data_IF_681767924945
#
_entry.id   IF_681767924945
#
_cell.length_a   1.000
_cell.length_b   1.000
_cell.length_c   1.000
_cell.angle_alpha   90.00
_cell.angle_beta   90.00
_cell.angle_gamma   90.00
#
_symmetry.space_group_name_H-M   'P 1'
#
loop_
_entity.id
_entity.type
_entity.pdbx_description
1 polymer ?
#
# COMPACT_ATOMS: atom_id res chain seq x y z
N UNK A 1 15.32 34.09 -17.55
CA UNK A 1 16.46 33.45 -17.74
C UNK A 1 15.42 32.07 -18.61
N UNK A 2 14.28 32.33 -19.06
CA UNK A 2 13.53 31.25 -19.46
C UNK A 2 14.26 30.14 -20.68
N UNK A 3 14.77 28.93 -20.09
CA UNK A 3 15.35 28.13 -21.28
C UNK A 3 14.11 27.30 -21.64
N UNK A 4 14.34 27.37 -23.12
CA UNK A 4 13.31 26.93 -24.13
C UNK A 4 13.24 25.70 -24.23
N UNK A 5 12.48 25.15 -24.28
CA UNK A 5 12.29 23.65 -24.15
C UNK A 5 12.31 22.80 -25.87
N UNK A 6 11.79 23.93 -26.67
CA UNK A 6 12.41 23.42 -27.99
C UNK A 6 13.70 23.04 -28.31
N UNK A 7 14.63 23.87 -28.00
CA UNK A 7 15.84 23.45 -28.08
C UNK A 7 16.77 22.16 -27.15
N UNK A 8 15.94 21.85 -26.27
CA UNK A 8 16.24 20.44 -25.53
C UNK A 8 15.87 19.37 -26.23
N UNK A 9 14.69 19.71 -26.75
CA UNK A 9 13.74 18.78 -27.37
C UNK A 9 14.58 17.97 -29.13
N UNK A 10 15.47 19.28 -29.40
CA UNK A 10 15.65 18.58 -30.96
C UNK A 10 17.25 18.69 -30.47
N UNK A 11 17.71 18.74 -29.52
CA UNK A 11 18.84 18.00 -29.31
C UNK A 11 18.70 16.82 -28.60
N UNK A 12 17.49 16.44 -28.22
CA UNK A 12 17.16 15.23 -28.09
C UNK A 12 17.01 13.94 -29.04
N UNK A 13 16.14 14.90 -30.16
CA UNK A 13 16.22 14.01 -31.55
C UNK A 13 17.58 13.86 -32.17
N UNK A 14 18.40 14.94 -32.04
CA UNK A 14 19.56 14.69 -33.20
C UNK A 14 20.80 13.73 -32.24
N UNK A 15 20.25 13.38 -30.92
CA UNK A 15 21.47 12.41 -30.29
C UNK A 15 20.30 11.11 -30.44
N UNK A 16 19.05 10.53 -31.27
CA UNK A 16 18.63 9.72 -31.26
C UNK A 16 18.64 8.86 -32.79
N UNK A 17 19.40 10.01 -33.12
CA UNK A 17 19.67 9.60 -34.95
C UNK A 17 20.65 9.12 -35.26
N UNK A 18 20.57 7.59 -35.18
CA UNK A 18 21.61 6.46 -35.27
C UNK A 18 23.31 6.04 -34.76
N UNK A 19 24.07 7.05 -34.65
CA UNK A 19 25.46 6.98 -34.12
C UNK A 19 25.71 6.98 -32.52
N UNK A 20 24.73 8.15 -32.02
CA UNK A 20 24.51 8.64 -30.88
C UNK A 20 24.45 7.57 -29.75
N UNK A 21 23.12 6.92 -30.58
CA UNK A 21 22.67 5.85 -29.58
C UNK A 21 23.05 4.64 -30.12
N UNK A 22 24.25 3.99 -30.72
CA UNK A 22 24.94 2.72 -31.19
C UNK A 22 26.44 2.97 -30.09
N UNK A 23 26.48 4.41 -29.99
CA UNK A 23 27.76 4.59 -29.46
C UNK A 23 27.40 4.32 -27.39
N UNK A 24 26.00 4.58 -27.09
CA UNK A 24 25.85 4.65 -25.93
C UNK A 24 25.44 3.05 -25.49
N UNK A 25 25.33 2.32 -26.34
CA UNK A 25 24.93 0.90 -26.37
C UNK A 25 26.13 0.07 -26.05
N UNK A 26 27.16 0.54 -26.69
CA UNK A 26 28.56 -0.43 -27.44
C UNK A 26 29.10 0.00 -25.66
N UNK A 27 28.88 1.35 -25.65
CA UNK A 27 29.23 1.74 -24.00
C UNK A 27 29.14 0.98 -22.44
N UNK A 28 27.57 0.78 -22.83
CA UNK A 28 26.49 -0.54 -21.61
C UNK A 28 26.97 -1.68 -21.90
N UNK A 29 26.84 -2.45 -22.64
CA UNK A 29 27.74 -3.61 -23.53
C UNK A 29 29.15 -3.62 -22.49
N UNK A 30 29.84 -2.69 -23.04
CA UNK A 30 31.65 -2.87 -22.31
C UNK A 30 31.59 -2.86 -21.02
N UNK A 31 30.56 -2.05 -20.39
CA UNK A 31 30.66 -2.10 -18.80
C UNK A 31 30.40 -3.09 -18.47
N UNK A 32 29.12 -3.83 -18.85
CA UNK A 32 28.38 -5.05 -18.37
C UNK A 32 29.19 -6.30 -18.69
N UNK A 33 30.30 -6.59 -19.59
CA UNK A 33 31.17 -7.59 -19.72
C UNK A 33 32.28 -7.14 -19.13
N UNK A 34 32.71 -6.10 -19.12
CA UNK A 34 33.95 -6.07 -18.44
C UNK A 34 33.58 -6.16 -16.87
N UNK A 35 32.27 -5.91 -15.90
CA UNK A 35 32.50 -6.86 -14.98
C UNK A 35 31.91 -7.51 -15.06
N UNK A 36 31.43 -8.44 -15.94
CA UNK A 36 31.20 -10.07 -15.78
C UNK A 36 32.65 -10.23 -15.89
N UNK A 37 33.76 -10.06 -16.71
CA UNK A 37 35.47 -10.79 -16.51
C UNK A 37 36.39 -10.31 -15.29
N UNK A 38 36.09 -9.21 -14.89
CA UNK A 38 36.41 -8.74 -13.47
C UNK A 38 35.74 -10.03 -12.34
N UNK A 39 34.54 -10.26 -12.43
CA UNK A 39 34.00 -11.02 -11.95
C UNK A 39 34.22 -12.34 -11.82
N UNK A 40 34.67 -13.01 -12.90
CA UNK A 40 35.11 -14.59 -13.31
C UNK A 40 37.18 -14.68 -13.04
N UNK A 41 37.56 -13.23 -13.01
CA UNK A 41 39.00 -13.29 -12.77
C UNK A 41 39.11 -14.00 -11.32
N UNK A 42 39.45 -15.75 -10.92
CA UNK A 42 39.36 -16.62 -9.77
C UNK A 42 40.19 -16.47 -9.43
N UNK A 43 40.44 -15.80 -8.65
CA UNK A 43 41.47 -15.46 -7.42
C UNK A 43 41.38 -16.52 -6.36
N UNK A 44 42.62 -17.04 -6.48
CA UNK A 44 43.09 -18.38 -5.56
C UNK A 44 41.70 -18.30 -4.43
N UNK A 45 41.01 -19.30 -4.39
CA UNK A 45 40.33 -19.48 -2.93
C UNK A 45 41.73 -20.35 -2.00
N UNK A 46 41.87 -19.53 -0.60
CA UNK A 46 42.68 -19.83 0.26
C UNK A 46 42.09 -21.13 0.73
N UNK A 47 42.56 -21.89 0.85
CA UNK A 47 41.83 -23.11 1.18
C UNK A 47 42.28 -22.85 2.94
N UNK A 48 41.89 -22.77 3.68
CA UNK A 48 41.44 -22.55 5.29
C UNK A 48 41.42 -23.75 5.45
N UNK A 49 42.59 -24.49 6.43
CA UNK A 49 42.38 -25.73 6.79
C UNK A 49 40.74 -26.00 7.53
N UNK A 50 39.87 -26.91 7.03
CA UNK A 50 38.53 -27.37 7.85
C UNK A 50 38.97 -27.68 9.41
N UNK A 51 38.28 -26.79 9.89
CA UNK A 51 38.27 -27.51 11.14
C UNK A 51 37.63 -28.53 11.43
N UNK A 52 38.08 -29.63 12.43
CA UNK A 52 37.54 -30.97 12.38
C UNK A 52 36.26 -30.89 12.48
N UNK A 53 35.27 -31.53 11.80
CA UNK A 53 34.08 -31.45 12.52
C UNK A 53 33.29 -32.14 13.42
N UNK A 54 33.06 -31.33 14.11
CA UNK A 54 32.28 -31.87 15.11
C UNK A 54 31.13 -33.28 14.96
N UNK A 55 31.66 -34.34 16.29
CA UNK A 55 29.92 -35.22 15.67
C UNK A 55 29.04 -35.07 16.29
N UNK A 56 28.25 -34.80 15.46
CA UNK A 56 26.74 -34.50 15.79
C UNK A 56 25.74 -35.56 16.00
N UNK A 57 26.70 -36.90 16.07
CA UNK A 57 25.37 -37.82 16.19
C UNK A 57 25.40 -37.79 17.90
N UNK A 58 25.85 -37.44 18.52
CA UNK A 58 25.63 -37.18 20.04
C UNK A 58 24.92 -36.03 20.22
N UNK A 59 25.22 -34.95 19.42
CA UNK A 59 24.26 -33.87 19.79
C UNK A 59 22.98 -33.68 19.42
N UNK A 60 22.56 -35.07 18.04
CA UNK A 60 21.17 -35.15 17.75
C UNK A 60 20.38 -35.88 18.80
N UNK A 61 20.89 -36.46 19.59
CA UNK A 61 20.37 -37.22 20.40
C UNK A 61 19.74 -36.13 21.61
N UNK A 62 20.55 -35.37 21.78
CA UNK A 62 20.01 -34.11 22.84
C UNK A 62 19.00 -33.24 22.74
N UNK A 63 19.16 -33.11 21.27
CA UNK A 63 17.99 -32.45 20.49
C UNK A 63 16.72 -32.94 20.32
N UNK A 64 16.93 -34.03 20.09
CA UNK A 64 15.55 -34.75 19.99
C UNK A 64 15.35 -34.95 20.98
N UNK A 65 15.10 -35.27 22.29
CA UNK A 65 14.84 -34.73 24.09
C UNK A 65 14.58 -33.79 24.40
N UNK A 66 15.51 -32.65 23.47
CA UNK A 66 14.65 -31.31 24.32
C UNK A 66 13.58 -30.89 23.57
N UNK A 67 13.25 -31.45 21.76
CA UNK A 67 12.08 -30.78 21.28
C UNK A 67 10.78 -31.82 21.83
N UNK A 68 10.73 -32.89 22.54
CA UNK A 68 9.80 -33.54 22.95
C UNK A 68 9.61 -33.07 24.25
N UNK A 69 9.74 -32.04 24.86
CA UNK A 69 9.89 -31.18 25.99
C UNK A 69 8.71 -29.90 25.42
N UNK A 70 8.82 -29.23 24.60
CA UNK A 70 8.76 -28.16 24.31
C UNK A 70 7.05 -28.65 24.19
N UNK A 71 6.04 -27.41 24.83
CA UNK A 71 5.04 -27.27 24.58
C UNK A 71 4.26 -26.95 23.35
N UNK A 72 3.89 -28.18 22.77
CA UNK A 72 3.12 -28.16 21.44
C UNK A 72 2.63 -26.67 20.96
N UNK A 73 3.31 -26.12 20.02
CA UNK A 73 2.33 -24.74 19.47
C UNK A 73 1.12 -24.76 19.94
N UNK A 74 0.28 -24.16 20.70
CA UNK A 74 -0.82 -23.91 20.88
C UNK A 74 -1.11 -23.48 19.33
N UNK A 75 -2.02 -24.13 18.84
CA UNK A 75 -2.54 -23.15 17.30
C UNK A 75 -3.15 -22.00 17.87
N UNK A 76 -2.51 -21.19 17.37
CA UNK A 76 -2.82 -19.56 17.14
C UNK A 76 -3.80 -19.08 16.00
N UNK A 77 -5.19 -20.92 16.07
CA UNK A 77 -6.01 -20.53 15.47
C UNK A 77 -7.64 -19.78 16.33
N UNK A 78 -7.23 -18.83 16.52
CA UNK A 78 -8.01 -17.61 16.83
C UNK A 78 -8.17 -17.23 15.64
N UNK A 79 -9.14 -17.07 14.61
CA UNK A 79 -8.97 -16.28 13.73
C UNK A 79 -10.36 -15.40 14.27
N UNK A 80 -8.83 -14.09 14.92
CA UNK A 80 -10.14 -13.31 15.52
C UNK A 80 -10.92 -12.33 14.85
N UNK A 81 -12.16 -12.67 14.93
CA UNK A 81 -12.89 -12.22 14.65
C UNK A 81 -12.93 -10.41 14.72
N UNK A 82 -12.57 -9.97 13.18
CA UNK A 82 -12.40 -8.28 13.14
C UNK A 82 -13.19 -7.78 13.92
N UNK A 83 -12.65 -6.13 14.76
CA UNK A 83 -13.78 -5.60 15.43
C UNK A 83 -14.01 -4.24 14.94
N UNK A 84 -14.89 -4.11 14.04
CA UNK A 84 -15.07 -3.46 13.20
C UNK A 84 -16.00 -2.25 13.97
N UNK A 85 -15.58 -0.75 13.35
CA UNK A 85 -16.11 0.77 14.48
C UNK A 85 -16.34 1.45 13.46
N UNK A 86 -17.12 2.26 12.92
CA UNK A 86 -17.67 3.10 12.05
C UNK A 86 -16.43 4.49 12.08
N UNK A 87 -15.75 4.65 11.12
CA UNK A 87 -14.87 5.19 10.81
C UNK A 87 -14.79 6.74 11.60
N UNK A 88 -16.61 7.09 11.36
CA UNK A 88 -16.82 8.80 12.02
C UNK A 88 -18.00 8.32 12.99
N UNK A 89 -17.62 8.74 14.63
CA UNK A 89 -18.79 8.70 15.37
C UNK A 89 -20.36 9.42 14.62
N UNK A 90 -20.90 8.72 14.55
CA UNK A 90 -22.60 9.91 14.49
C UNK A 90 -22.51 10.91 12.96
N UNK A 91 -21.38 10.18 12.13
CA UNK A 91 -21.44 10.66 10.59
C UNK A 91 -23.10 10.01 10.01
N UNK A 92 -23.73 10.81 9.03
CA UNK A 92 -24.91 10.55 8.43
C UNK A 92 -23.82 9.55 6.77
N UNK A 93 -25.18 8.94 6.51
CA UNK A 93 -25.04 7.98 5.22
C UNK A 93 -24.84 8.90 4.01
N UNK A 94 -24.63 9.86 3.55
CA UNK A 94 -25.08 10.29 2.33
C UNK A 94 -24.89 10.29 1.18
N UNK A 95 -24.40 8.84 0.64
CA UNK A 95 -23.87 7.85 -0.66
C UNK A 95 -24.00 6.46 0.15
N UNK A 96 -24.95 5.68 -0.29
CA UNK A 96 -24.45 4.46 0.19
C UNK A 96 -23.66 3.61 -1.09
N UNK A 97 -23.48 2.25 -0.55
CA UNK A 97 -22.38 1.49 -1.57
C UNK A 97 -23.41 0.92 -2.78
N UNK A 98 -23.17 0.84 -4.20
CA UNK A 98 -23.56 0.49 -4.57
C UNK A 98 -23.08 -0.48 -6.21
N UNK A 99 -22.73 -1.55 -5.99
CA UNK A 99 -22.31 -2.42 -7.14
C UNK A 99 -22.68 -2.58 -8.46
N UNK A 100 -24.48 -2.58 -8.55
CA UNK A 100 -25.25 -2.56 -9.20
C UNK A 100 -25.80 -1.66 -9.98
N UNK A 101 -25.58 -0.46 -10.01
CA UNK A 101 -26.01 0.65 -10.32
C UNK A 101 -25.01 2.42 -10.52
N UNK A 102 -24.93 2.53 -11.81
CA UNK A 102 -24.05 3.45 -11.56
C UNK A 102 -24.87 4.69 -11.67
N UNK A 103 -24.15 5.73 -11.38
CA UNK A 103 -24.42 7.23 -10.94
C UNK A 103 -23.42 8.32 -11.98
N UNK A 104 -23.89 9.29 -12.28
CA UNK A 104 -23.48 10.33 -13.08
C UNK A 104 -22.54 11.29 -11.84
N UNK A 105 -21.33 11.71 -12.40
CA UNK A 105 -20.88 12.70 -11.28
C UNK A 105 -21.28 13.99 -12.28
N UNK A 106 -21.63 15.03 -11.05
CA UNK A 106 -22.19 16.10 -10.99
C UNK A 106 -20.89 17.11 -11.71
N UNK A 107 -19.57 16.75 -11.10
CA UNK A 107 -18.39 17.49 -11.34
C UNK A 107 -17.97 17.02 -12.26
N UNK A 108 -17.72 15.29 -13.08
CA UNK A 108 -16.74 15.31 -13.85
C UNK A 108 -17.56 14.54 -14.98
N UNK A 109 -19.52 14.50 -14.55
CA UNK A 109 -19.86 13.82 -15.82
C UNK A 109 -19.57 12.53 -16.04
N UNK A 110 -18.60 11.87 -15.83
CA UNK A 110 -18.46 9.88 -15.45
C UNK A 110 -19.08 9.34 -14.87
N UNK A 111 -20.08 8.79 -15.76
CA UNK A 111 -20.94 7.53 -15.11
C UNK A 111 -20.15 6.42 -13.75
N UNK A 112 -19.90 5.93 -13.11
CA UNK A 112 -19.08 5.15 -12.35
C UNK A 112 -20.15 4.33 -11.05
N UNK A 113 -19.84 3.35 -10.70
CA UNK A 113 -20.28 2.23 -9.94
C UNK A 113 -19.71 3.31 -8.55
N UNK A 114 -20.85 3.32 -7.17
CA UNK A 114 -20.38 3.80 -5.84
C UNK A 114 -19.77 2.59 -4.98
N UNK A 115 -18.72 2.23 -5.09
CA UNK A 115 -17.43 1.24 -4.40
C UNK A 115 -17.64 1.71 -3.12
N UNK A 116 -17.93 2.07 -2.32
CA UNK A 116 -18.24 2.88 -1.07
C UNK A 116 -19.40 3.35 -0.34
N UNK A 117 -18.60 4.08 0.33
CA UNK A 117 -20.23 4.88 1.32
C UNK A 117 -19.21 5.89 1.32
N UNK A 118 -20.06 7.36 1.75
CA UNK A 118 -19.77 8.56 1.71
C UNK A 118 -20.51 9.04 2.94
N UNK A 119 -19.71 8.96 3.97
CA UNK A 119 -20.11 9.39 5.20
C UNK A 119 -19.89 11.10 5.45
N UNK A 120 -21.13 11.80 5.79
CA UNK A 120 -20.92 13.26 5.63
C UNK A 120 -20.99 13.56 7.04
N UNK A 121 -19.55 14.34 7.64
CA UNK A 121 -19.67 14.91 8.57
C UNK A 121 -19.20 16.38 8.78
N UNK A 122 -19.41 16.88 9.88
CA UNK A 122 -18.08 18.50 9.58
C UNK A 122 -16.89 18.46 9.13
N UNK A 123 -16.59 19.56 8.35
CA UNK A 123 -14.83 19.60 7.87
C UNK A 123 -13.97 19.58 9.29
N UNK A 124 -12.76 18.99 9.40
CA UNK A 124 -12.31 18.89 10.53
C UNK A 124 -12.48 17.93 11.00
N UNK A 125 -13.61 17.69 11.16
CA UNK A 125 -14.00 15.98 12.59
C UNK A 125 -12.91 14.61 12.12
N UNK A 126 -12.18 13.62 13.21
CA UNK A 126 -11.31 13.28 13.05
C UNK A 126 -11.99 11.82 12.50
N UNK A 127 -11.59 11.41 11.24
CA UNK A 127 -11.55 10.21 10.47
C UNK A 127 -10.70 9.27 11.23
N UNK A 128 -11.36 7.97 11.91
CA UNK A 128 -10.65 7.00 12.60
C UNK A 128 -10.61 5.61 11.94
N UNK A 129 -9.44 4.57 12.22
CA UNK A 129 -9.54 3.44 11.46
C UNK A 129 -10.78 2.63 11.67
N UNK A 130 -11.26 1.59 11.03
CA UNK A 130 -12.55 0.97 11.12
C UNK A 130 -12.37 -0.36 12.05
N UNK A 131 -10.83 -0.28 12.03
CA UNK A 131 -10.75 -1.73 12.30
C UNK A 131 -9.05 -2.10 12.83
N UNK A 132 -8.43 -2.99 13.81
CA UNK A 132 -6.86 -2.78 14.05
C UNK A 132 -6.29 -2.99 12.03
N UNK A 133 -5.32 -2.66 11.64
CA UNK A 133 -4.47 -3.53 10.44
C UNK A 133 -3.34 -2.24 10.51
N UNK A 134 -2.90 -2.16 9.48
CA UNK A 134 -1.35 -2.05 9.13
C UNK A 134 -1.47 -0.96 7.68
N UNK A 135 -1.01 0.65 7.98
CA UNK A 135 -1.36 1.36 6.71
C UNK A 135 -0.70 0.39 5.48
N UNK A 136 -1.09 0.24 4.21
CA UNK A 136 -0.59 -0.57 3.25
C UNK A 136 0.17 1.14 2.41
N UNK A 137 -1.02 1.94 2.13
CA UNK A 137 -0.67 3.26 1.64
C UNK A 137 -0.91 4.12 1.99
N UNK A 138 -0.83 5.49 2.12
CA UNK A 138 -1.29 7.02 2.58
C UNK A 138 -0.53 8.27 1.64
N UNK A 139 -1.56 8.82 1.64
CA UNK A 139 -0.73 10.24 0.88
C UNK A 139 -1.72 11.38 0.41
N UNK A 140 -1.40 12.21 -0.35
CA UNK A 140 -2.16 13.44 -1.26
C UNK A 140 -2.09 13.22 -2.49
N UNK A 141 -3.32 13.05 -2.79
CA UNK A 141 -3.70 13.15 -4.14
C UNK A 141 -4.74 14.12 -5.03
N UNK A 142 -4.26 14.70 -5.87
CA UNK A 142 -5.68 15.78 -6.68
C UNK A 142 -6.69 15.12 -6.69
N UNK A 143 -6.68 13.69 -6.99
CA UNK A 143 -8.00 13.20 -7.01
C UNK A 143 -9.04 12.89 -6.25
N UNK A 144 -8.37 12.37 -4.90
CA UNK A 144 -8.66 11.66 -3.83
C UNK A 144 -8.68 12.41 -2.44
N UNK A 145 -7.99 13.37 -2.79
CA UNK A 145 -7.59 14.34 -1.13
C UNK A 145 -6.58 13.52 -0.93
N UNK A 146 -6.85 14.04 0.65
CA UNK A 146 -5.57 12.83 1.32
C UNK A 146 -6.62 11.78 1.42
N UNK A 147 -5.38 11.03 1.71
CA UNK A 147 -5.75 9.22 1.45
C UNK A 147 -5.17 8.37 2.38
N UNK A 148 -6.02 6.91 2.58
CA UNK A 148 -5.43 6.01 3.66
C UNK A 148 -5.66 4.93 3.26
N UNK A 149 -4.79 3.72 2.67
CA UNK A 149 -4.90 2.36 2.73
C UNK A 149 -4.93 1.41 3.61
N UNK A 150 -5.98 0.39 4.32
CA UNK A 150 -4.90 0.02 5.80
C UNK A 150 -5.88 -1.43 5.48
N UNK A 151 -4.35 -2.29 5.55
CA UNK A 151 -4.55 -4.08 5.20
C UNK A 151 -5.30 -4.72 6.62
N UNK A 152 -6.04 -5.23 6.86
CA UNK A 152 -6.62 -5.65 8.12
C UNK A 152 -6.46 -7.69 7.73
N UNK A 153 -6.46 -8.16 9.31
CA UNK A 153 -7.02 -9.63 9.06
C UNK A 153 -7.33 -10.21 8.12
N UNK A 154 -8.00 -11.22 7.60
CA UNK A 154 -8.83 -11.92 7.36
C UNK A 154 -9.10 -11.57 5.67
N UNK A 155 -7.68 -10.90 5.27
CA UNK A 155 -7.90 -10.42 3.57
C UNK A 155 -8.87 -9.13 3.41
N UNK A 156 -9.24 -8.71 4.24
CA UNK A 156 -9.84 -7.22 4.16
C UNK A 156 -9.12 -6.05 4.10
N UNK A 157 -9.12 -4.85 3.45
CA UNK A 157 -8.74 -3.09 3.75
C UNK A 157 -9.84 -2.29 3.12
N UNK A 158 -9.85 -1.41 4.12
CA UNK A 158 -10.59 -0.43 3.87
C UNK A 158 -9.41 0.64 3.54
N UNK A 159 -10.02 1.42 2.67
CA UNK A 159 -10.05 2.69 1.79
C UNK A 159 -10.52 4.03 2.47
N UNK A 160 -9.95 4.92 2.76
CA UNK A 160 -10.51 5.67 2.88
C UNK A 160 -9.65 7.08 1.79
N UNK A 161 -10.76 8.39 1.58
CA UNK A 161 -10.15 9.38 0.39
C UNK A 161 -10.88 10.64 0.87
N UNK A 162 -10.79 11.67 0.14
CA UNK A 162 -11.40 13.00 0.30
C UNK A 162 -11.02 13.68 1.75
N UNK A 163 -10.25 13.20 2.24
CA UNK A 163 -9.76 13.81 3.48
C UNK A 163 -9.38 14.98 3.80
N UNK A 164 -9.32 16.15 4.36
CA UNK A 164 -8.84 17.19 4.40
C UNK A 164 -7.25 17.32 4.40
N UNK A 165 -6.52 16.38 5.70
CA UNK A 165 -5.12 16.20 6.00
C UNK A 165 -5.10 14.38 6.61
N UNK A 166 -4.02 14.12 6.60
CA UNK A 166 -3.50 13.05 7.01
C UNK A 166 -3.37 13.02 8.47
N UNK A 167 -3.44 11.94 9.43
CA UNK A 167 -3.12 12.28 10.92
C UNK A 167 -1.50 12.05 11.24
N UNK A 168 -0.85 11.23 12.03
CA UNK A 168 0.08 11.45 12.57
C UNK A 168 0.83 9.48 12.07
N UNK A 169 0.08 9.46 10.53
CA UNK A 169 0.22 7.93 10.31
C UNK A 169 1.35 8.20 8.91
N UNK A 170 1.70 6.71 8.50
CA UNK A 170 2.82 6.30 7.43
C UNK A 170 2.33 5.08 7.54
N UNK A 171 2.91 4.73 5.90
CA UNK A 171 3.02 3.45 5.68
C UNK A 171 3.66 2.82 6.60
N UNK A 172 3.24 1.49 6.86
CA UNK A 172 3.72 0.20 7.68
C UNK A 172 3.29 0.58 8.95
N UNK A 173 2.83 1.62 9.22
CA UNK A 173 2.27 1.47 10.74
C UNK A 173 0.81 0.48 11.41
N UNK A 174 1.50 0.10 12.29
CA UNK A 174 0.41 -0.14 13.25
C UNK A 174 -0.71 0.56 13.54
N UNK A 175 -1.96 0.20 12.78
CA UNK A 175 -3.11 1.11 13.31
C UNK A 175 -4.12 0.19 14.39
N UNK A 176 -4.55 0.73 15.24
CA UNK A 176 -5.87 0.11 16.29
C UNK A 176 -7.03 0.67 15.72
N UNK A 177 -7.92 0.14 15.62
CA UNK A 177 -9.58 0.55 15.77
C UNK A 177 -9.89 1.66 16.29
N UNK A 178 -10.33 2.59 15.86
CA UNK A 178 -10.72 4.21 16.63
C UNK A 178 -9.46 4.89 16.82
N UNK A 179 -8.58 4.85 15.66
CA UNK A 179 -7.11 5.32 15.87
C UNK A 179 -7.39 6.41 14.67
N UNK A 180 -7.31 7.80 14.91
CA UNK A 180 -7.25 8.78 14.13
C UNK A 180 -6.35 8.48 13.03
N UNK A 181 -6.76 8.80 11.60
CA UNK A 181 -5.86 8.29 10.24
C UNK A 181 -6.41 9.93 9.84
N UNK A 182 -6.75 10.36 9.83
CA UNK A 182 -6.85 11.87 9.17
C UNK A 182 -7.94 12.55 9.85
N UNK A 183 -8.60 13.31 8.49
CA UNK A 183 -9.77 14.93 9.25
C UNK A 183 -10.65 14.82 7.72
N UNK A 184 -11.84 15.00 8.16
CA UNK A 184 -13.03 15.45 7.44
C UNK A 184 -12.42 16.61 6.17
N UNK A 185 -12.43 15.91 5.09
CA UNK A 185 -12.31 16.68 3.68
C UNK A 185 -13.88 17.34 2.94
N UNK A 186 -13.31 17.08 1.89
CA UNK A 186 -15.17 17.49 0.98
C UNK A 186 -15.01 16.26 0.07
N UNK A 187 -14.48 15.18 0.44
CA UNK A 187 -14.75 13.91 -0.40
C UNK A 187 -13.44 13.97 -1.63
N UNK A 188 -13.61 12.79 -2.41
CA UNK A 188 -12.71 12.66 -3.55
C UNK A 188 -13.17 14.06 -4.88
N UNK A 189 -12.82 13.72 -5.72
CA UNK A 189 -12.91 15.72 -6.81
C UNK A 189 -14.55 15.08 -7.77
N UNK A 190 -14.46 14.11 -7.64
CA UNK A 190 -15.82 13.55 -8.62
C UNK A 190 -16.84 13.60 -7.64
N UNK A 191 -17.04 13.89 -6.48
CA UNK A 191 -17.65 13.98 -5.34
C UNK A 191 -17.86 15.11 -4.79
N UNK A 192 -17.01 16.39 -4.78
CA UNK A 192 -16.26 17.59 -4.43
C UNK A 192 -17.59 18.81 -3.99
N UNK A 193 -18.51 18.53 -4.79
CA UNK A 193 -19.51 19.41 -4.69
C UNK A 193 -20.89 18.79 -3.79
N UNK A 194 -20.84 18.01 -3.12
CA UNK A 194 -21.62 16.91 -2.45
C UNK A 194 -21.86 18.13 -0.63
N UNK A 195 -21.02 18.39 -0.48
CA UNK A 195 -20.42 19.08 0.67
C UNK A 195 -19.06 18.38 1.12
N UNK A 196 -19.15 18.50 2.92
CA UNK A 196 -18.26 17.86 3.27
C UNK A 196 -18.37 16.36 3.90
N UNK A 197 -17.75 15.46 3.42
CA UNK A 197 -17.92 13.74 3.55
C UNK A 197 -16.08 13.20 3.39
N UNK A 198 -16.22 12.09 3.97
CA UNK A 198 -15.18 10.98 3.09
C UNK A 198 -15.95 10.14 2.95
N UNK A 199 -15.15 9.52 1.62
CA UNK A 199 -15.43 8.47 1.03
C UNK A 199 -14.97 7.21 1.83
N UNK A 200 -15.46 5.84 1.95
CA UNK A 200 -14.89 5.07 2.84
C UNK A 200 -15.18 3.60 1.84
N UNK A 201 -14.25 3.05 1.65
CA UNK A 201 -14.36 1.93 0.66
C UNK A 201 -13.85 0.38 1.58
N UNK A 202 -14.43 -0.68 1.52
CA UNK A 202 -14.33 -2.01 1.80
C UNK A 202 -13.45 -2.93 1.18
N UNK A 203 -13.21 -4.01 0.51
CA UNK A 203 -12.72 -4.69 0.00
C UNK A 203 -12.19 -5.98 0.85
N UNK A 204 -12.75 -7.18 0.03
CA UNK A 204 -12.19 -8.64 0.87
C UNK A 204 -11.98 -9.24 -0.79
N UNK A 205 -10.48 -9.69 -0.02
CA UNK A 205 -10.11 -10.38 -1.50
C UNK A 205 -9.88 -9.90 -2.76
N UNK A 206 -10.00 -8.73 -2.61
CA UNK A 206 -9.73 -7.36 -4.00
C UNK A 206 -11.23 -7.51 -4.34
N UNK A 207 -12.30 -8.18 -3.86
CA UNK A 207 -13.64 -7.53 -3.89
C UNK A 207 -13.92 -6.67 -2.84
N UNK A 208 -14.75 -5.57 -3.44
CA UNK A 208 -15.41 -4.38 -3.19
C UNK A 208 -16.61 -5.20 -2.46
N UNK A 209 -16.99 -4.86 -1.11
CA UNK A 209 -18.24 -5.14 -0.45
C UNK A 209 -18.63 -4.03 0.38
N UNK A 210 -20.49 -4.02 0.99
CA UNK A 210 -20.64 -2.78 1.25
C UNK A 210 -20.30 -2.37 2.62
N UNK A 211 -19.38 -1.50 2.46
CA UNK A 211 -18.88 -1.27 4.38
C UNK A 211 -19.64 -1.44 5.43
N UNK A 212 -20.96 -0.75 4.84
CA UNK A 212 -22.20 -1.17 6.13
C UNK A 212 -22.41 -2.22 6.83
N UNK A 213 -22.13 -3.32 6.27
CA UNK A 213 -22.21 -4.12 6.57
C UNK A 213 -21.34 -4.73 7.56
N UNK A 214 -20.16 -3.86 7.54
CA UNK A 214 -18.90 -4.29 8.39
C UNK A 214 -19.17 -3.88 10.02
N UNK A 215 -19.83 -2.88 10.24
CA UNK A 215 -19.98 -1.99 11.26
C UNK A 215 -20.82 -1.60 11.71
N UNK A 216 -22.16 -1.88 10.66
CA UNK A 216 -23.59 -1.89 11.90
C UNK A 216 -24.06 -3.30 11.96
#
# INVERSE_FOLDING_TARGET
MSMNLRWIAQAFLRFADGKGFALLVTLCIAVIVGTAVWANDGSDVFSAPTPPVPDYRSAAGLMQQSLADLPSPTPLSTQSQIQWRAPIAGASVMTAFSDDRMRQSSVTGVWSLHLGVDLASPRGEPVCAAADGTIKDCGISPISGAYAVISHAGGYETLYSGMAALGAVKVNDRIRAGQTIGFVGSGPIDEADMGPHVHVAVRKDQRYVDPLACWE
#
